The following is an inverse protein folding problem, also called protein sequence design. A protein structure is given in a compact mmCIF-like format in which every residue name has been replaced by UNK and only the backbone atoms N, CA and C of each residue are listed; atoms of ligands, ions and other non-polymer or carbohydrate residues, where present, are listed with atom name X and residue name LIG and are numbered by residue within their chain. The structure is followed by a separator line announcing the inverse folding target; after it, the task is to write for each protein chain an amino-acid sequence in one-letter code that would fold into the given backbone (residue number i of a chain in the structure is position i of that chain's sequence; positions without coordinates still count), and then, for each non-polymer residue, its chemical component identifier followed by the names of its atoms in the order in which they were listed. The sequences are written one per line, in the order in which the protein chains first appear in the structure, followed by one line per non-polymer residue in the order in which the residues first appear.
data_IF_764294806829
#
_entry.id   IF_764294806829
#
_cell.length_a   1.000
_cell.length_b   1.000
_cell.length_c   1.000
_cell.angle_alpha   90.00
_cell.angle_beta   90.00
_cell.angle_gamma   90.00
#
_symmetry.space_group_name_H-M   'P 1'
#
loop_
_entity.id
_entity.type
_entity.pdbx_description
1 polymer ?
#
# COMPACT_ATOMS: atom_id res chain seq x y z
N UNK A 1 1.24 -17.05 -12.96
CA UNK A 1 1.03 -16.25 -12.76
C UNK A 1 1.69 -16.09 -11.27
N UNK A 2 2.06 -14.84 -10.62
CA UNK A 2 2.14 -15.03 -9.59
C UNK A 2 0.61 -15.09 -8.76
N UNK A 3 0.65 -15.50 -7.41
CA UNK A 3 -0.24 -15.25 -6.85
C UNK A 3 -0.68 -14.00 -6.32
N UNK A 4 -1.97 -13.78 -6.74
CA UNK A 4 -2.43 -11.98 -6.05
C UNK A 4 -2.57 -12.52 -4.57
N UNK A 5 -1.91 -11.22 -3.89
CA UNK A 5 -2.35 -11.44 -2.53
C UNK A 5 -3.56 -11.25 -2.11
N UNK A 6 -4.10 -11.63 -1.37
CA UNK A 6 -5.03 -11.54 -0.78
C UNK A 6 -5.60 -9.78 -0.02
N UNK A 7 -6.90 -9.41 -0.12
CA UNK A 7 -7.22 -7.68 0.46
C UNK A 7 -6.28 -7.40 1.58
N UNK A 8 -6.11 -8.26 2.69
CA UNK A 8 -6.17 -8.53 4.03
C UNK A 8 -4.47 -8.15 3.80
N UNK A 9 -3.82 -9.33 2.86
CA UNK A 9 -2.53 -9.52 3.01
C UNK A 9 -1.92 -7.86 2.49
N UNK A 10 -2.46 -6.91 1.60
CA UNK A 10 -2.45 -5.86 1.49
C UNK A 10 -2.33 -4.52 2.11
N UNK A 11 -3.32 -5.02 2.46
CA UNK A 11 -3.94 -3.55 3.83
C UNK A 11 -2.51 -3.68 5.09
N UNK A 12 -2.63 -5.10 5.58
CA UNK A 12 -1.17 -5.17 6.00
C UNK A 12 -0.12 -4.69 6.44
N UNK A 13 0.56 -4.50 4.68
CA UNK A 13 1.55 -3.98 4.30
C UNK A 13 1.52 -2.76 4.00
N UNK A 14 -0.01 -2.31 3.77
CA UNK A 14 0.21 -0.76 3.53
C UNK A 14 0.14 0.19 4.97
N UNK A 15 -0.52 -0.92 6.10
CA UNK A 15 -0.43 -0.38 7.07
C UNK A 15 1.14 -0.21 7.71
N UNK A 16 2.09 -1.52 7.88
CA UNK A 16 3.51 -1.09 7.76
C UNK A 16 3.99 -0.25 7.26
N UNK A 17 3.71 0.26 5.48
CA UNK A 17 4.30 1.01 4.96
C UNK A 17 3.86 2.66 5.22
N UNK A 18 3.33 2.80 6.29
CA UNK A 18 2.55 4.20 6.59
C UNK A 18 3.20 4.06 7.62
N UNK A 19 3.63 3.52 8.72
CA UNK A 19 4.36 3.40 10.01
C UNK A 19 6.09 3.52 9.61
N UNK A 20 6.11 3.12 9.02
CA UNK A 20 7.27 3.10 8.62
C UNK A 20 7.85 4.48 7.82
N UNK A 21 6.97 4.83 6.87
CA UNK A 21 7.24 6.49 6.17
C UNK A 21 6.89 7.46 7.27
N UNK A 22 6.76 7.36 8.11
CA UNK A 22 5.69 8.24 9.02
C UNK A 22 4.58 9.33 8.59
N UNK A 23 3.46 8.65 7.47
CA UNK A 23 2.88 9.21 6.77
C UNK A 23 1.56 9.81 7.36
N UNK A 24 1.41 10.79 7.00
CA UNK A 24 0.19 11.02 8.32
C UNK A 24 -1.29 12.07 7.27
N UNK A 25 -0.89 11.41 6.02
CA UNK A 25 -1.91 12.42 5.32
C UNK A 25 -1.72 12.27 4.03
N UNK A 26 -2.78 12.87 3.31
CA UNK A 26 -2.57 12.62 1.87
C UNK A 26 -1.67 13.01 1.10
N UNK A 27 -0.73 14.08 1.24
CA UNK A 27 0.37 14.61 0.67
C UNK A 27 1.89 13.41 0.72
N UNK A 28 1.84 12.38 1.64
CA UNK A 28 2.43 11.14 1.71
C UNK A 28 2.07 10.24 1.09
N UNK A 29 1.29 10.10 0.26
CA UNK A 29 0.27 8.83 -0.28
C UNK A 29 0.99 8.30 -1.60
N UNK A 30 2.02 9.44 -2.01
CA UNK A 30 2.72 8.74 -3.25
C UNK A 30 4.07 7.89 -2.68
N UNK A 31 4.71 8.48 -1.40
CA UNK A 31 5.66 7.83 -0.30
C UNK A 31 4.90 6.15 0.03
N UNK A 32 4.05 7.01 0.69
CA UNK A 32 3.63 5.14 1.19
C UNK A 32 3.37 4.23 -0.45
N UNK A 33 2.51 4.51 -1.45
CA UNK A 33 2.43 3.80 -2.57
C UNK A 33 3.79 2.96 -3.03
N UNK A 34 4.55 3.94 -3.68
CA UNK A 34 5.60 3.61 -3.91
C UNK A 34 6.39 2.64 -2.79
N UNK A 35 6.67 2.66 -1.77
CA UNK A 35 7.41 1.59 -0.48
C UNK A 35 6.49 0.35 -0.69
N UNK A 36 5.03 0.38 -0.66
CA UNK A 36 3.76 -0.53 -0.58
C UNK A 36 4.23 -1.67 -2.07
N UNK A 37 4.17 -0.66 -3.30
CA UNK A 37 4.14 -1.19 -4.44
C UNK A 37 5.96 -2.07 -4.85
N UNK A 38 6.89 -1.45 -4.24
CA UNK A 38 8.36 -1.99 -3.88
C UNK A 38 8.28 -3.88 -3.69
N UNK A 39 7.16 -3.51 -2.38
CA UNK A 39 7.56 -5.07 -1.50
C UNK A 39 6.58 -5.55 -2.16
N UNK A 40 5.14 -5.29 -2.81
CA UNK A 40 4.08 -6.62 -3.47
C UNK A 40 4.15 -6.64 -5.17
N UNK A 41 5.41 -5.97 -5.33
CA UNK A 41 5.88 -5.92 -7.21
C UNK A 41 4.87 -7.05 -7.80
N UNK A 42 4.35 -7.30 -8.47
CA UNK A 42 3.70 -8.52 -9.14
C UNK A 42 2.69 -9.43 -8.82
N UNK A 43 2.36 -8.85 -7.32
CA UNK A 43 1.51 -9.80 -6.76
C UNK A 43 0.20 -8.95 -5.95
N UNK A 44 -0.03 -7.83 -6.06
CA UNK A 44 -1.45 -6.96 -6.05
C UNK A 44 -1.51 -6.12 -7.05
N UNK A 45 -2.26 -5.35 -7.23
CA UNK A 45 -3.04 -4.74 -8.08
C UNK A 45 -2.76 -3.48 -7.88
N UNK A 46 -1.66 -2.26 -8.60
CA UNK A 46 -1.45 -0.91 -7.92
C UNK A 46 -3.06 -0.30 -7.66
N UNK A 47 -3.92 0.05 -8.61
CA UNK A 47 -5.26 0.49 -7.93
C UNK A 47 -5.73 -0.37 -6.47
N UNK A 48 -6.00 -1.15 -7.02
CA UNK A 48 -6.06 -1.63 -5.11
C UNK A 48 -5.43 -1.21 -4.23
N UNK A 49 -3.99 -1.02 -4.43
CA UNK A 49 -2.70 -0.42 -3.08
C UNK A 49 -3.29 0.66 -3.02
N UNK A 50 -3.89 1.64 -4.47
CA UNK A 50 -3.92 3.06 -3.93
C UNK A 50 -5.32 3.45 -3.33
N UNK A 51 -6.39 2.40 -3.11
CA UNK A 51 -7.55 2.25 -2.73
C UNK A 51 -7.36 2.41 -1.23
N UNK A 52 -6.19 1.14 -1.20
CA UNK A 52 -6.28 0.74 0.62
C UNK A 52 -5.44 1.95 1.44
N UNK A 53 -4.28 2.49 0.31
CA UNK A 53 -3.17 3.42 0.91
C UNK A 53 -4.52 5.24 1.49
N UNK A 54 -5.00 5.06 0.07
CA UNK A 54 -5.97 6.26 0.33
C UNK A 54 -6.86 6.39 1.86
N UNK A 55 -7.29 5.15 2.23
CA UNK A 55 -8.24 4.95 2.95
C UNK A 55 -7.61 4.97 4.19
N UNK A 56 -6.30 4.18 4.21
CA UNK A 56 -4.98 4.75 5.18
C UNK A 56 -5.00 5.87 5.82
N UNK A 57 -5.05 6.79 4.72
CA UNK A 57 -4.20 8.00 4.65
C UNK A 57 -5.21 9.33 5.01
N UNK A 58 -6.84 9.18 4.77
CA UNK A 58 -7.62 9.84 4.58
C UNK A 58 -8.14 10.11 5.98
#
# INVERSE_FOLDING_TARGET
MPEQLSDEAVKAEVEKAVQETGAAGPKDMGKVIGAVMARIKGKADGQLVSKLVKEALQ
#
